data_IF_154588399657
#
_entry.id   IF_154588399657
#
_cell.length_a   1.000
_cell.length_b   1.000
_cell.length_c   1.000
_cell.angle_alpha   90.00
_cell.angle_beta   90.00
_cell.angle_gamma   90.00
#
_symmetry.space_group_name_H-M   'P 1'
#
loop_
_entity.id
_entity.type
_entity.pdbx_description
1 polymer ?
#
# COMPACT_ATOMS: atom_id res chain seq x y z
N UNK A 1 -4.87 -7.10 -2.05
CA UNK A 1 -6.22 -6.78 -1.98
C UNK A 1 -6.98 -7.25 -1.62
N UNK A 2 -8.57 -7.71 -0.92
CA UNK A 2 -9.03 -8.96 -0.94
C UNK A 2 -10.32 -8.67 -1.45
N UNK A 3 -11.04 -9.59 -2.08
CA UNK A 3 -12.59 -9.68 -2.60
C UNK A 3 -13.26 -10.22 -1.75
N UNK A 4 -14.52 -9.77 -0.87
CA UNK A 4 -14.86 -10.39 -0.14
C UNK A 4 -16.39 -9.60 -0.24
N UNK A 5 -17.98 -10.42 0.50
CA UNK A 5 -18.82 -9.98 -0.07
C UNK A 5 -19.12 -8.43 0.56
N UNK A 6 -20.62 -7.87 0.56
CA UNK A 6 -21.12 -6.84 0.96
C UNK A 6 -22.08 -7.30 1.62
N UNK A 7 -21.73 -7.21 2.62
CA UNK A 7 -22.56 -7.37 4.72
C UNK A 7 -23.85 -6.22 4.35
N UNK A 8 -24.67 -6.89 5.03
CA UNK A 8 -26.17 -6.45 5.27
C UNK A 8 -26.59 -7.11 6.31
N UNK A 9 -27.02 -6.08 7.51
CA UNK A 9 -27.72 -6.84 8.73
C UNK A 9 -29.06 -7.42 8.50
N UNK A 10 -29.82 -6.60 8.21
CA UNK A 10 -31.15 -6.56 7.94
C UNK A 10 -31.70 -5.92 7.02
N UNK A 11 -32.20 -6.78 5.54
CA UNK A 11 -32.06 -5.76 3.97
C UNK A 11 -32.79 -5.27 4.32
N UNK A 12 -34.19 -5.75 4.69
CA UNK A 12 -35.52 -4.26 4.70
C UNK A 12 -35.36 -3.44 5.41
N UNK A 13 -34.61 -3.31 6.76
CA UNK A 13 -34.81 -2.48 7.54
C UNK A 13 -33.91 -1.06 6.70
N UNK A 14 -32.14 -1.83 6.32
CA UNK A 14 -31.26 -1.00 5.53
C UNK A 14 -31.96 -0.55 4.43
N UNK A 15 -32.46 -0.97 3.79
CA UNK A 15 -32.87 -0.93 2.39
C UNK A 15 -33.99 0.42 2.45
N UNK A 16 -34.49 0.36 3.52
CA UNK A 16 -35.80 1.51 4.03
C UNK A 16 -34.93 2.80 4.18
N UNK A 17 -33.83 2.85 4.74
CA UNK A 17 -33.39 4.25 5.19
C UNK A 17 -32.65 4.45 3.75
N UNK A 18 -31.74 3.51 2.77
CA UNK A 18 -31.37 3.96 1.91
C UNK A 18 -32.04 4.63 0.62
N UNK A 19 -33.06 4.04 0.86
CA UNK A 19 -34.21 5.02 0.04
C UNK A 19 -34.91 5.97 0.44
N UNK A 20 -34.80 6.77 1.84
CA UNK A 20 -34.89 8.01 1.97
C UNK A 20 -33.76 8.50 2.09
N UNK A 21 -32.04 7.98 1.73
CA UNK A 21 -31.09 8.58 1.61
C UNK A 21 -31.39 8.82 -0.02
N UNK A 22 -31.68 8.35 -0.56
CA UNK A 22 -31.49 8.35 -2.16
C UNK A 22 -32.63 9.28 -2.63
N UNK A 23 -33.51 9.42 -2.04
CA UNK A 23 -35.05 10.56 -2.60
C UNK A 23 -34.77 11.51 -1.62
N UNK A 24 -34.05 11.70 -0.37
CA UNK A 24 -33.86 13.43 -0.23
C UNK A 24 -33.47 14.69 -1.15
N UNK A 25 -33.93 15.45 -0.72
CA UNK A 25 -33.50 16.82 -1.47
C UNK A 25 -32.73 16.97 -0.72
N UNK A 26 -31.05 17.66 -1.22
CA UNK A 26 -29.63 18.28 -0.65
C UNK A 26 -29.75 19.75 -1.11
N UNK A 27 -30.54 20.14 -1.96
CA UNK A 27 -30.30 21.47 -2.14
C UNK A 27 -30.18 22.61 -1.14
N UNK A 28 -30.43 22.26 -0.12
CA UNK A 28 -29.96 23.01 1.49
C UNK A 28 -29.40 22.89 2.48
N UNK A 29 -28.57 21.51 1.63
CA UNK A 29 -27.50 21.21 2.62
C UNK A 29 -26.54 21.97 3.12
N UNK A 30 -26.31 23.23 2.61
CA UNK A 30 -24.85 23.76 2.37
C UNK A 30 -25.00 25.43 3.63
N UNK A 31 -24.08 25.56 4.38
CA UNK A 31 -24.06 26.19 5.53
C UNK A 31 -24.27 27.42 5.15
N UNK A 32 -23.62 27.89 4.07
CA UNK A 32 -23.73 29.47 3.47
C UNK A 32 -25.20 29.11 1.90
N UNK A 33 -26.13 29.64 2.07
CA UNK A 33 -27.17 28.86 0.86
C UNK A 33 -26.48 29.63 -0.18
N UNK A 34 -26.50 28.74 -1.35
CA UNK A 34 -26.28 28.89 -2.76
C UNK A 34 -27.50 29.67 -3.49
N UNK A 35 -27.78 30.08 -4.36
CA UNK A 35 -28.88 30.89 -4.79
C UNK A 35 -29.10 29.76 -6.41
N UNK A 36 -30.08 29.59 -6.53
CA UNK A 36 -30.72 29.21 -7.70
C UNK A 36 -29.87 27.56 -7.72
N UNK A 37 -29.88 27.28 -6.17
CA UNK A 37 -28.37 25.35 -6.83
C UNK A 37 -30.08 24.46 -6.66
N UNK A 38 -29.76 23.57 -7.76
CA UNK A 38 -30.38 22.41 -7.75
C UNK A 38 -29.58 21.39 -7.60
N UNK A 39 -30.23 20.08 -6.46
CA UNK A 39 -29.41 19.09 -6.24
C UNK A 39 -29.43 18.06 -7.46
N UNK A 40 -28.76 17.54 -8.21
CA UNK A 40 -29.10 16.01 -9.03
C UNK A 40 -29.41 15.03 -8.46
N UNK A 41 -30.34 14.57 -8.02
CA UNK A 41 -31.06 13.05 -7.74
C UNK A 41 -29.61 12.30 -7.63
N UNK A 42 -28.95 11.24 -6.43
CA UNK A 42 -28.35 10.57 -6.04
C UNK A 42 -28.58 9.44 -7.38
N UNK A 43 -29.14 9.17 -7.74
CA UNK A 43 -29.29 7.66 -8.95
C UNK A 43 -28.99 8.33 -10.43
N UNK A 44 -28.80 9.54 -10.52
CA UNK A 44 -29.06 10.38 -11.69
C UNK A 44 -27.97 9.87 -12.58
N UNK A 45 -27.85 9.33 -13.64
CA UNK A 45 -26.42 9.14 -14.38
C UNK A 45 -25.40 10.84 -14.84
N UNK A 46 -25.84 11.59 -14.71
CA UNK A 46 -25.21 13.23 -14.21
C UNK A 46 -24.47 13.24 -13.24
N UNK A 47 -24.61 12.36 -12.24
CA UNK A 47 -23.78 12.16 -10.79
C UNK A 47 -22.88 11.10 -10.48
N UNK A 48 -21.90 11.62 -10.60
CA UNK A 48 -21.06 10.38 -10.64
C UNK A 48 -20.78 9.73 -8.34
N UNK A 49 -20.36 8.26 -8.41
CA UNK A 49 -20.45 7.34 -7.82
C UNK A 49 -19.70 8.57 -6.39
N UNK A 50 -18.12 9.10 -7.16
CA UNK A 50 -17.50 9.71 -6.08
C UNK A 50 -18.18 11.10 -5.88
N UNK A 51 -19.47 12.03 -6.33
CA UNK A 51 -19.86 13.16 -5.75
C UNK A 51 -20.91 12.28 -5.06
N UNK A 52 -21.41 11.26 -4.99
CA UNK A 52 -22.44 10.94 -4.00
C UNK A 52 -21.33 10.42 -2.78
N UNK A 53 -20.45 9.93 -2.73
CA UNK A 53 -19.45 9.77 -1.02
C UNK A 53 -18.98 11.03 -1.01
N UNK A 54 -18.84 12.57 -1.64
CA UNK A 54 -18.80 13.67 -0.83
C UNK A 54 -19.35 14.02 -0.10
N UNK A 55 -21.03 13.64 -1.26
CA UNK A 55 -22.24 13.99 -0.17
C UNK A 55 -22.63 13.13 0.87
N UNK A 56 -22.05 12.01 0.74
CA UNK A 56 -22.25 11.24 2.08
C UNK A 56 -21.52 11.26 3.36
N UNK A 57 -20.27 12.24 2.64
CA UNK A 57 -19.42 12.55 4.04
C UNK A 57 -19.43 13.91 4.52
N UNK A 58 -19.38 14.12 5.72
CA UNK A 58 -19.12 15.38 6.37
C UNK A 58 -18.18 16.24 5.87
N UNK A 59 -18.48 17.80 6.36
CA UNK A 59 -17.59 18.90 5.14
C UNK A 59 -17.95 20.18 6.39
N UNK A 60 -17.22 21.02 6.00
CA UNK A 60 -17.13 22.23 6.37
C UNK A 60 -17.99 23.13 5.46
N UNK A 61 -18.28 22.93 4.55
CA UNK A 61 -19.17 23.62 3.84
C UNK A 61 -20.42 23.73 4.04
N UNK A 62 -20.69 22.08 4.39
CA UNK A 62 -22.14 21.77 5.04
C UNK A 62 -22.81 22.15 6.20
N UNK A 63 -24.39 22.75 6.26
CA UNK A 63 -24.79 23.20 7.49
C UNK A 63 -24.53 22.31 9.09
N UNK A 64 -24.70 22.53 9.65
CA UNK A 64 -24.36 21.68 11.18
C UNK A 64 -25.54 20.90 11.30
N UNK A 65 -26.64 21.22 10.89
CA UNK A 65 -27.83 20.21 11.32
C UNK A 65 -27.34 19.06 9.89
N UNK A 66 -27.33 19.52 8.77
CA UNK A 66 -27.11 18.35 7.80
C UNK A 66 -25.53 17.72 8.20
N UNK A 67 -24.19 17.80 8.66
CA UNK A 67 -23.39 17.11 9.70
C UNK A 67 -24.25 16.00 10.50
N UNK A 68 -24.69 17.16 11.13
CA UNK A 68 -25.56 16.05 12.23
C UNK A 68 -26.27 14.89 11.43
N UNK A 69 -26.72 15.15 10.65
CA UNK A 69 -27.95 13.87 10.27
C UNK A 69 -26.98 13.24 9.53
N UNK A 70 -25.64 13.52 8.62
CA UNK A 70 -24.84 12.02 8.24
C UNK A 70 -24.08 11.66 9.21
N UNK A 71 -23.70 12.50 10.64
CA UNK A 71 -22.86 11.36 11.48
C UNK A 71 -23.92 10.45 12.28
N UNK A 72 -25.12 10.71 12.06
CA UNK A 72 -26.17 9.35 12.25
C UNK A 72 -26.66 8.59 11.46
N UNK A 73 -26.32 8.72 10.19
CA UNK A 73 -26.43 7.56 9.20
C UNK A 73 -24.87 6.42 9.60
N UNK A 74 -25.75 5.07 9.57
CA UNK A 74 -24.63 3.91 9.94
C UNK A 74 -24.00 3.66 8.67
N UNK A 75 -22.64 3.50 8.71
CA UNK A 75 -21.49 3.53 7.67
C UNK A 75 -21.97 2.16 6.76
N UNK A 76 -22.60 1.25 7.58
CA UNK A 76 -23.20 0.24 6.01
C UNK A 76 -24.17 0.65 5.36
N UNK A 77 -25.49 1.32 5.84
CA UNK A 77 -26.20 2.52 5.03
C UNK A 77 -25.79 2.71 4.08
N UNK A 78 -24.63 3.91 4.28
CA UNK A 78 -23.68 4.64 3.27
C UNK A 78 -22.98 4.11 2.62
N UNK A 79 -22.20 2.54 2.64
CA UNK A 79 -21.77 1.65 1.83
C UNK A 79 -22.91 1.36 1.13
N UNK A 80 -24.04 0.54 1.19
CA UNK A 80 -25.29 0.44 1.14
C UNK A 80 -25.82 1.11 -0.11
N UNK A 81 -26.02 2.53 -0.35
CA UNK A 81 -26.66 3.84 -1.20
C UNK A 81 -24.94 3.66 -2.06
N UNK A 82 -23.63 3.60 -1.81
CA UNK A 82 -22.83 3.48 -2.98
C UNK A 82 -22.87 2.25 -3.80
N UNK A 83 -23.03 1.44 -3.22
CA UNK A 83 -23.78 -0.23 -4.08
C UNK A 83 -24.43 -0.08 -4.44
N UNK A 84 -25.64 0.47 -4.14
CA UNK A 84 -27.02 1.31 -5.75
C UNK A 84 -26.80 2.14 -6.41
N UNK A 85 -26.12 3.15 -6.22
CA UNK A 85 -25.34 3.94 -6.92
C UNK A 85 -24.69 3.42 -8.21
N UNK A 86 -23.63 2.14 -7.48
CA UNK A 86 -22.64 1.71 -8.68
C UNK A 86 -23.81 0.67 -9.44
N UNK A 87 -24.64 -0.12 -9.20
CA UNK A 87 -25.09 -1.06 -9.93
C UNK A 87 -26.05 -0.31 -11.21
N UNK A 88 -26.99 0.82 -10.21
CA UNK A 88 -28.18 1.65 -11.12
C UNK A 88 -27.96 1.73 -12.62
N UNK A 89 -28.85 1.32 -12.99
CA UNK A 89 -28.57 1.45 -14.30
C UNK A 89 -30.34 2.16 -14.64
N UNK A 90 -29.90 2.85 -16.19
CA UNK A 90 -31.46 3.76 -16.16
C UNK A 90 -32.53 3.23 -16.56
N UNK A 91 -32.87 2.23 -16.94
CA UNK A 91 -34.32 1.93 -17.35
C UNK A 91 -34.74 0.97 -15.77
N UNK A 92 -34.31 0.86 -14.36
CA UNK A 92 -34.56 0.59 -13.76
C UNK A 92 -35.89 1.41 -12.99
N UNK A 93 -35.69 2.83 -13.22
CA UNK A 93 -36.19 4.35 -12.54
C UNK A 93 -35.88 3.98 -11.15
N UNK A 94 -36.98 4.22 -10.14
CA UNK A 94 -37.46 3.96 -9.20
C UNK A 94 -37.44 2.66 -8.44
N UNK A 95 -37.30 1.58 -9.43
CA UNK A 95 -37.85 -0.06 -9.29
C UNK A 95 -36.22 -0.43 -8.92
N UNK A 96 -35.47 0.03 -8.06
CA UNK A 96 -34.10 -0.24 -8.04
C UNK A 96 -33.93 -1.54 -6.99
N UNK A 97 -35.01 -1.47 -6.21
CA UNK A 97 -34.72 -2.56 -4.63
C UNK A 97 -35.38 -3.99 -4.85
N UNK A 98 -35.70 -4.00 -5.83
CA UNK A 98 -36.48 -5.40 -6.93
C UNK A 98 -34.92 -6.29 -7.56
N UNK A 99 -33.83 -5.30 -7.33
CA UNK A 99 -32.60 -5.91 -8.20
C UNK A 99 -31.74 -6.86 -7.09
N UNK A 100 -31.87 -6.47 -5.89
CA UNK A 100 -30.97 -6.70 -5.00
C UNK A 100 -31.63 -7.61 -3.72
N UNK A 101 -30.89 -8.75 -3.40
CA UNK A 101 -31.37 -9.86 -2.62
C UNK A 101 -30.30 -10.27 -1.20
N UNK A 102 -31.16 -11.26 -0.50
CA UNK A 102 -29.89 -12.21 0.30
C UNK A 102 -30.80 -13.28 0.15
N UNK A 103 -30.15 -14.63 0.20
CA UNK A 103 -30.18 -15.79 0.35
C UNK A 103 -31.04 -15.80 1.97
N UNK A 104 -32.38 -16.69 1.59
CA UNK A 104 -32.73 -17.51 2.73
C UNK A 104 -31.47 -18.63 3.59
N UNK A 105 -31.13 -19.02 4.31
CA UNK A 105 -30.31 -19.76 4.82
C UNK A 105 -30.75 -20.45 6.01
N UNK A 106 -31.38 -21.96 5.90
CA UNK A 106 -31.34 -22.64 7.15
C UNK A 106 -33.26 -21.77 7.66
N UNK A 107 -33.70 -20.77 6.69
CA UNK A 107 -35.18 -20.45 7.50
C UNK A 107 -34.59 -19.09 7.93
N UNK A 108 -33.51 -18.43 7.80
CA UNK A 108 -33.12 -17.17 8.38
C UNK A 108 -33.04 -15.84 7.27
N UNK A 109 -32.62 -15.20 6.69
CA UNK A 109 -32.18 -14.11 5.91
C UNK A 109 -30.74 -14.27 6.08
N UNK A 110 -30.05 -14.45 4.99
CA UNK A 110 -28.37 -14.39 5.04
C UNK A 110 -27.91 -12.94 5.22
N UNK A 111 -27.01 -12.51 5.13
CA UNK A 111 -25.88 -11.29 5.65
C UNK A 111 -25.04 -11.13 4.25
N UNK A 112 -25.29 -11.54 3.03
CA UNK A 112 -24.35 -11.48 1.87
C UNK A 112 -25.40 -10.74 0.80
N UNK A 113 -25.25 -9.46 0.51
CA UNK A 113 -26.11 -9.13 -0.19
C UNK A 113 -25.50 -9.61 -1.79
N UNK A 114 -26.60 -9.89 -2.97
CA UNK A 114 -26.86 -10.05 -3.94
C UNK A 114 -27.40 -9.59 -4.95
N UNK A 115 -26.85 -9.35 -6.48
CA UNK A 115 -27.88 -8.53 -7.35
C UNK A 115 -27.98 -10.15 -8.20
N UNK A 116 -29.42 -9.80 -8.92
CA UNK A 116 -29.90 -10.68 -9.53
C UNK A 116 -29.51 -12.16 -9.09
N UNK A 117 -29.48 -12.62 -8.28
CA UNK A 117 -29.10 -14.08 -7.05
C UNK A 117 -27.54 -14.28 -6.80
N UNK A 118 -26.60 -13.11 -7.67
CA UNK A 118 -25.31 -13.56 -7.78
C UNK A 118 -25.00 -13.19 -6.58
N UNK A 119 -23.67 -13.22 -6.20
CA UNK A 119 -23.02 -12.67 -5.44
C UNK A 119 -22.08 -11.63 -5.82
N UNK A 120 -22.54 -10.37 -5.01
CA UNK A 120 -22.07 -8.74 -5.11
C UNK A 120 -20.40 -8.97 -4.44
N UNK A 121 -19.64 -8.72 -4.43
CA UNK A 121 -17.82 -8.43 -3.80
C UNK A 121 -17.49 -7.42 -4.19
N UNK A 122 -17.07 -6.89 -3.22
CA UNK A 122 -16.54 -5.62 -2.73
C UNK A 122 -15.04 -5.78 -2.19
N UNK A 123 -14.10 -4.74 -2.35
CA UNK A 123 -12.94 -4.77 -2.13
C UNK A 123 -12.91 -4.52 -0.59
N UNK A 124 -11.51 -5.11 -0.05
CA UNK A 124 -11.01 -4.56 0.86
C UNK A 124 -9.91 -4.61 1.36
N UNK A 125 -9.03 -4.36 2.84
CA UNK A 125 -7.60 -4.34 2.64
C UNK A 125 -7.22 -4.64 4.09
N UNK A 126 -6.37 -5.75 4.06
CA UNK A 126 -5.96 -5.81 5.98
C UNK A 126 -5.06 -4.77 6.45
N UNK A 127 -5.66 -3.89 7.28
CA UNK A 127 -4.74 -3.53 8.19
C UNK A 127 -4.47 -3.74 9.28
N UNK A 128 -3.51 -4.78 9.65
CA UNK A 128 -3.00 -5.71 11.15
C UNK A 128 -3.69 -6.68 11.43
N UNK A 129 -3.66 -7.17 12.72
CA UNK A 129 -4.41 -8.50 13.27
C UNK A 129 -5.19 -7.78 14.83
N UNK A 130 -6.19 -8.79 14.89
CA UNK A 130 -6.52 -8.84 16.86
C UNK A 130 -6.10 -9.35 17.38
N UNK A 131 -6.05 -9.61 18.60
CA UNK A 131 -4.82 -10.03 19.74
C UNK A 131 -5.51 -11.39 19.74
N UNK A 132 -6.56 -12.36 18.88
CA UNK A 132 -6.50 -13.76 18.49
C UNK A 132 -5.93 -13.76 16.96
N UNK A 133 -5.29 -12.71 16.86
CA UNK A 133 -4.95 -13.42 15.16
C UNK A 133 -5.95 -13.41 14.07
N UNK A 134 -7.05 -12.48 14.36
CA UNK A 134 -7.55 -12.88 13.11
C UNK A 134 -7.42 -11.42 12.45
N UNK A 135 -7.46 -11.64 11.43
CA UNK A 135 -7.92 -10.42 10.16
C UNK A 135 -8.10 -9.16 10.45
N UNK A 136 -8.00 -7.62 10.87
CA UNK A 136 -8.35 -6.42 10.81
C UNK A 136 -8.90 -6.13 9.05
N UNK A 137 -10.18 -6.53 8.56
CA UNK A 137 -10.76 -6.09 7.24
C UNK A 137 -11.54 -5.06 7.39
N UNK A 138 -10.94 -3.73 6.25
CA UNK A 138 -11.60 -2.73 6.41
C UNK A 138 -11.83 -2.30 4.40
N UNK A 139 -13.18 -2.44 4.59
CA UNK A 139 -13.58 -2.13 3.21
C UNK A 139 -13.07 -0.74 2.45
N UNK A 140 -12.58 -0.92 1.42
CA UNK A 140 -11.93 0.72 0.65
C UNK A 140 -13.11 1.33 -0.05
N UNK A 141 -13.02 2.48 -0.47
CA UNK A 141 -14.06 3.35 -0.80
C UNK A 141 -14.65 2.64 -2.24
N UNK A 142 -15.89 2.92 -2.76
CA UNK A 142 -16.19 2.08 -4.13
C UNK A 142 -15.36 2.59 -5.27
N UNK A 143 -15.19 3.92 -4.83
CA UNK A 143 -14.23 4.89 -6.09
C UNK A 143 -12.67 4.46 -6.18
N UNK A 144 -12.30 3.95 -4.86
CA UNK A 144 -10.78 3.32 -4.96
C UNK A 144 -10.28 2.60 -5.42
N UNK A 145 -9.02 3.25 -6.38
CA UNK A 145 -8.12 2.41 -6.89
C UNK A 145 -6.73 2.33 -6.65
N UNK A 146 -6.16 1.30 -6.39
CA UNK A 146 -4.38 1.07 -6.18
C UNK A 146 -3.58 2.20 -7.25
N UNK A 147 -2.64 3.06 -6.81
CA UNK A 147 -1.94 4.03 -7.45
C UNK A 147 -1.33 3.21 -8.47
N UNK A 148 -0.94 3.43 -9.83
CA UNK A 148 0.20 2.75 -10.66
C UNK A 148 1.31 3.24 -10.16
N UNK A 149 2.55 2.65 -9.50
CA UNK A 149 3.61 2.60 -8.73
C UNK A 149 4.45 2.10 -10.11
N UNK A 150 5.34 2.88 -10.93
CA UNK A 150 6.78 2.28 -11.42
C UNK A 150 8.38 2.77 -10.60
N UNK A 151 8.79 1.66 -10.00
CA UNK A 151 9.78 1.42 -9.26
C UNK A 151 10.82 2.31 -9.60
N UNK A 152 11.28 3.33 -9.16
CA UNK A 152 12.17 4.29 -9.06
C UNK A 152 13.69 3.94 -8.37
N UNK A 153 13.47 3.30 -7.38
CA UNK A 153 14.65 3.12 -6.58
C UNK A 153 14.52 0.82 -6.00
N UNK A 154 15.37 0.78 -5.42
CA UNK A 154 15.20 -0.44 -5.03
C UNK A 154 16.21 -1.02 -3.42
N UNK A 155 17.47 -1.09 -3.99
CA UNK A 155 18.97 -0.90 -2.35
C UNK A 155 19.80 -0.64 -2.89
N UNK A 156 20.06 0.20 -4.67
CA UNK A 156 21.16 0.81 -5.01
C UNK A 156 20.89 1.88 -5.46
N UNK A 157 20.87 2.79 -4.66
CA UNK A 157 20.45 4.52 -5.43
C UNK A 157 21.88 5.50 -5.65
N UNK A 158 21.65 6.18 -6.76
CA UNK A 158 22.51 7.48 -6.86
C UNK A 158 21.82 8.57 -6.31
N UNK A 159 21.88 9.26 -5.93
CA UNK A 159 21.21 11.16 -5.60
C UNK A 159 22.07 11.85 -5.96
N UNK A 160 20.96 13.23 -6.22
CA UNK A 160 21.98 14.75 -6.20
C UNK A 160 20.86 15.38 -5.87
N UNK A 161 21.24 16.74 -5.17
CA UNK A 161 20.52 17.75 -5.05
C UNK A 161 21.17 18.80 -5.51
N UNK A 162 20.00 19.42 -6.62
CA UNK A 162 20.38 20.55 -7.19
C UNK A 162 19.07 21.81 -6.61
N UNK A 163 19.04 23.09 -7.21
CA UNK A 163 18.52 24.35 -6.25
C UNK A 163 17.41 23.95 -7.74
N UNK A 164 16.03 24.12 -7.38
CA UNK A 164 15.08 23.88 -8.10
C UNK A 164 14.65 25.01 -9.45
N UNK A 165 15.36 26.27 -8.66
CA UNK A 165 15.24 27.41 -9.86
C UNK A 165 16.04 26.65 -11.23
N UNK A 166 17.05 25.66 -11.34
CA UNK A 166 17.95 25.17 -12.51
C UNK A 166 16.82 23.80 -13.64
N UNK A 167 15.87 23.23 -12.65
CA UNK A 167 15.44 22.48 -12.61
C UNK A 167 14.02 23.27 -13.92
N UNK A 168 14.11 23.07 -15.26
CA UNK A 168 12.92 23.01 -16.31
C UNK A 168 11.42 22.34 -15.76
N UNK A 169 10.36 22.64 -16.21
CA UNK A 169 9.44 22.00 -16.27
C UNK A 169 8.72 20.91 -15.30
N UNK A 170 9.51 21.09 -13.64
CA UNK A 170 9.30 20.84 -12.64
C UNK A 170 7.14 21.23 -12.68
N UNK A 171 6.87 19.93 -12.06
CA UNK A 171 5.41 20.11 -11.91
C UNK A 171 4.91 21.53 -10.83
N UNK A 172 3.60 21.89 -11.48
CA UNK A 172 3.24 23.51 -11.16
C UNK A 172 3.22 23.59 -8.81
N UNK A 173 3.14 21.90 -8.16
CA UNK A 173 2.86 22.05 -7.05
C UNK A 173 4.21 21.83 -6.48
N UNK A 174 5.53 21.79 -7.29
CA UNK A 174 7.04 21.82 -6.61
C UNK A 174 7.31 23.14 -5.93
N UNK A 175 7.17 23.35 -4.38
CA UNK A 175 7.69 24.49 -4.03
C UNK A 175 8.90 24.65 -3.49
N UNK A 176 9.42 23.18 -3.09
CA UNK A 176 11.17 23.57 -2.56
C UNK A 176 11.73 24.02 -3.03
N UNK A 177 13.09 25.04 -2.34
CA UNK A 177 14.27 25.15 -3.00
C UNK A 177 15.24 24.70 -3.39
N UNK A 178 15.37 23.75 -3.25
CA UNK A 178 15.90 22.43 -3.95
C UNK A 178 15.64 20.88 -4.38
N UNK A 179 15.72 20.43 -5.25
CA UNK A 179 15.16 18.92 -5.62
C UNK A 179 16.05 17.85 -5.47
N UNK A 180 15.93 16.86 -4.92
CA UNK A 180 16.43 15.62 -5.06
C UNK A 180 16.27 14.72 -6.46
N UNK A 181 17.46 14.52 -6.89
CA UNK A 181 16.81 13.63 -8.07
C UNK A 181 17.55 12.13 -7.68
N UNK A 182 16.98 11.09 -8.07
CA UNK A 182 17.51 9.68 -8.12
C UNK A 182 17.87 8.91 -9.48
N UNK A 183 18.61 8.03 -9.19
CA UNK A 183 18.43 6.78 -10.32
C UNK A 183 18.89 5.45 -9.57
N UNK A 184 18.37 4.77 -9.89
CA UNK A 184 18.52 3.63 -9.48
C UNK A 184 19.88 2.76 -10.45
N UNK A 185 20.92 2.42 -9.70
CA UNK A 185 22.14 1.58 -10.32
C UNK A 185 22.24 0.35 -10.65
N UNK A 186 20.91 -0.25 -10.54
CA UNK A 186 20.75 -1.39 -10.68
C UNK A 186 20.14 -1.88 -12.13
N UNK A 187 20.70 -2.90 -13.05
CA UNK A 187 19.53 -3.89 -13.99
C UNK A 187 18.98 -4.72 -13.65
N UNK A 188 19.07 -5.28 -12.23
CA UNK A 188 18.56 -6.68 -12.01
C UNK A 188 18.88 -6.59 -10.70
N UNK A 189 17.54 -6.83 -9.60
CA UNK A 189 17.51 -6.48 -8.09
C UNK A 189 17.72 -8.25 -7.79
N UNK A 190 18.71 -8.32 -6.53
CA UNK A 190 18.40 -9.64 -5.84
C UNK A 190 17.99 -10.02 -4.90
N UNK A 191 16.71 -10.17 -5.21
CA UNK A 191 15.74 -10.58 -4.39
C UNK A 191 15.70 -12.31 -3.30
N UNK A 192 15.06 -11.48 -2.28
CA UNK A 192 15.00 -12.79 -1.20
C UNK A 192 13.34 -13.21 -1.11
N UNK A 193 12.72 -14.26 -2.31
CA UNK A 193 10.85 -14.68 -1.75
C UNK A 193 10.93 -15.15 -0.52
N UNK A 194 10.86 -14.58 0.22
CA UNK A 194 10.53 -15.44 1.71
C UNK A 194 9.18 -16.32 1.58
N UNK A 195 8.11 -15.57 0.87
CA UNK A 195 6.71 -15.91 0.73
C UNK A 195 6.41 -16.85 -0.03
N UNK A 196 7.79 -17.39 -1.45
CA UNK A 196 7.38 -17.70 -2.63
C UNK A 196 7.28 -19.41 -2.27
N UNK A 197 8.04 -19.66 -0.87
CA UNK A 197 7.92 -21.20 -0.51
C UNK A 197 6.73 -22.00 -0.37
N UNK A 198 5.33 -21.00 -0.13
CA UNK A 198 4.39 -21.09 -0.12
C UNK A 198 3.55 -21.34 -2.10
N UNK A 199 3.45 -22.49 -2.27
CA UNK A 199 2.73 -22.86 -3.60
C UNK A 199 1.93 -21.50 -3.89
N UNK A 200 1.53 -20.69 -4.69
CA UNK A 200 0.39 -20.39 -5.58
C UNK A 200 0.70 -18.45 -4.88
N UNK A 201 1.84 -18.46 -3.30
CA UNK A 201 1.13 -17.58 -2.91
C UNK A 201 1.74 -15.94 -3.27
N UNK A 202 3.05 -16.03 -3.47
CA UNK A 202 4.15 -15.10 -4.46
C UNK A 202 3.36 -15.45 -6.10
N UNK A 203 2.56 -15.02 -6.78
CA UNK A 203 2.39 -14.96 -7.82
C UNK A 203 3.93 -14.15 -8.87
N UNK A 204 4.24 -12.89 -8.33
CA UNK A 204 5.45 -12.47 -8.87
C UNK A 204 6.37 -13.29 -8.62
N UNK A 205 7.00 -13.77 -7.94
CA UNK A 205 8.33 -14.75 -8.10
C UNK A 205 8.14 -15.93 -8.91
N UNK A 206 7.35 -16.27 -8.58
CA UNK A 206 6.63 -17.59 -9.80
C UNK A 206 6.76 -17.68 -11.01
N UNK A 207 5.92 -16.40 -11.39
CA UNK A 207 6.15 -15.93 -12.77
C UNK A 207 7.25 -15.31 -13.43
N UNK A 208 8.16 -15.14 -12.54
CA UNK A 208 9.85 -14.94 -12.54
C UNK A 208 10.53 -15.74 -12.77
N UNK A 209 10.30 -16.69 -11.69
CA UNK A 209 11.53 -17.64 -11.53
C UNK A 209 11.09 -19.01 -13.34
N UNK A 210 9.75 -18.98 -13.97
CA UNK A 210 9.30 -19.57 -14.61
C UNK A 210 10.13 -19.33 -16.50
N UNK A 211 10.41 -18.09 -16.39
CA UNK A 211 10.91 -17.46 -17.20
C UNK A 211 12.57 -17.98 -17.59
N UNK A 212 13.06 -18.24 -18.65
CA UNK A 212 14.12 -18.02 -19.91
C UNK A 212 14.92 -17.16 -18.71
N UNK A 213 16.84 -17.18 -18.88
CA UNK A 213 17.51 -16.35 -18.60
C UNK A 213 17.77 -15.80 -17.40
N UNK A 214 16.81 -16.65 -15.87
CA UNK A 214 17.08 -16.40 -14.81
C UNK A 214 18.29 -16.93 -14.68
N UNK A 215 18.88 -16.63 -13.20
CA UNK A 215 20.02 -16.40 -12.87
C UNK A 215 19.82 -16.71 -11.07
N UNK A 216 19.68 -17.90 -10.35
CA UNK A 216 19.38 -18.90 -9.16
C UNK A 216 20.47 -18.44 -8.34
N UNK A 217 20.13 -18.85 -6.91
CA UNK A 217 21.27 -19.05 -6.10
C UNK A 217 20.40 -19.41 -4.59
N UNK A 218 20.71 -20.66 -4.37
CA UNK A 218 20.50 -21.46 -2.95
C UNK A 218 19.06 -22.11 -3.20
N UNK A 219 18.83 -22.55 -4.62
CA UNK A 219 17.47 -23.12 -4.44
C UNK A 219 18.26 -24.94 -4.57
N UNK A 220 17.29 -26.09 -5.05
CA UNK A 220 17.75 -27.24 -5.19
C UNK A 220 17.94 -27.59 -6.74
N UNK A 221 18.89 -27.89 -7.06
CA UNK A 221 18.53 -28.71 -8.83
C UNK A 221 18.20 -29.74 -8.87
N UNK A 222 16.45 -29.57 -9.01
CA UNK A 222 15.66 -30.62 -9.26
C UNK A 222 15.65 -31.86 -10.26
N UNK A 223 16.58 -32.87 -10.85
CA UNK A 223 16.20 -33.39 -11.86
C UNK A 223 15.10 -33.91 -12.81
N UNK A 224 15.09 -34.57 -13.74
CA UNK A 224 14.00 -35.48 -14.62
C UNK A 224 13.00 -35.88 -13.62
N UNK A 225 13.32 -36.46 -12.71
CA UNK A 225 12.66 -37.79 -12.16
C UNK A 225 12.16 -37.03 -10.89
N UNK A 226 12.73 -35.98 -10.19
CA UNK A 226 12.26 -35.43 -9.46
C UNK A 226 11.11 -34.01 -10.22
N UNK A 227 11.25 -33.21 -10.96
CA UNK A 227 10.63 -32.49 -11.96
C UNK A 227 9.12 -34.00 -12.33
N UNK A 228 9.52 -34.85 -12.73
CA UNK A 228 8.24 -35.55 -13.26
C UNK A 228 7.19 -36.09 -11.85
N UNK A 229 7.86 -36.92 -10.38
CA UNK A 229 7.42 -36.78 -9.20
C UNK A 229 6.82 -35.56 -8.73
N UNK A 230 6.92 -34.35 -8.89
CA UNK A 230 6.65 -33.06 -9.34
C UNK A 230 4.85 -32.55 -9.71
N UNK A 231 5.23 -33.11 -10.90
CA UNK A 231 3.99 -32.78 -11.85
C UNK A 231 3.09 -34.40 -11.51
N UNK A 232 3.42 -35.50 -11.26
CA UNK A 232 2.52 -36.18 -10.74
C UNK A 232 1.76 -36.51 -9.86
N UNK A 233 2.57 -35.36 -8.83
CA UNK A 233 1.73 -34.90 -7.55
C UNK A 233 0.94 -33.78 -7.75
N UNK A 234 -0.11 -34.38 -8.63
CA UNK A 234 -1.74 -33.08 -8.98
C UNK A 234 -2.28 -32.40 -8.00
N UNK A 235 -1.95 -32.61 -6.43
CA UNK A 235 -2.86 -32.37 -5.36
C UNK A 235 -1.61 -30.75 -5.43
N UNK A 236 -0.41 -30.96 -5.46
CA UNK A 236 0.67 -30.52 -5.00
C UNK A 236 0.99 -29.39 -6.26
N UNK A 237 0.89 -29.72 -7.24
CA UNK A 237 1.25 -29.19 -8.80
C UNK A 237 0.22 -27.98 -8.66
N UNK A 238 -1.04 -28.33 -8.40
CA UNK A 238 -2.83 -27.95 -8.35
C UNK A 238 -2.41 -26.24 -8.04
N UNK A 239 -1.25 -26.49 -6.88
CA UNK A 239 -1.64 -25.47 -5.86
C UNK A 239 -0.44 -23.96 -6.58
N UNK A 240 0.52 -24.86 -7.37
CA UNK A 240 1.49 -23.52 -8.03
C UNK A 240 0.56 -22.78 -9.23
N UNK A 241 0.73 -21.07 -9.29
CA UNK A 241 0.26 -20.53 -10.50
C UNK A 241 0.36 -21.08 -11.89
N UNK A 242 -0.37 -20.92 -12.81
CA UNK A 242 -1.01 -21.38 -13.70
C UNK A 242 0.48 -21.23 -14.89
N UNK A 243 1.51 -20.13 -14.78
CA UNK A 243 2.38 -20.06 -15.33
C UNK A 243 3.80 -21.21 -14.90
N UNK A 244 3.88 -21.27 -13.62
CA UNK A 244 5.16 -22.44 -12.80
C UNK A 244 4.18 -24.20 -13.33
N UNK A 245 3.14 -24.38 -13.22
CA UNK A 245 2.63 -25.34 -13.50
C UNK A 245 2.73 -25.71 -15.34
N UNK A 246 2.88 -25.06 -16.29
CA UNK A 246 3.03 -25.06 -17.62
C UNK A 246 4.52 -24.99 -17.50
N UNK A 247 5.28 -24.31 -16.62
CA UNK A 247 7.36 -24.85 -17.22
C UNK A 247 7.36 -25.95 -16.61
N UNK A 248 6.84 -26.37 -15.27
CA UNK A 248 7.02 -27.97 -14.97
C UNK A 248 6.57 -28.98 -15.59
N UNK A 249 5.56 -28.79 -16.65
CA UNK A 249 5.03 -29.88 -17.02
C UNK A 249 5.71 -29.76 -18.55
N UNK A 250 6.49 -28.51 -18.96
CA UNK A 250 7.04 -28.63 -20.26
C UNK A 250 8.76 -29.68 -19.77
N UNK A 251 9.27 -29.23 -18.71
CA UNK A 251 10.37 -29.49 -18.47
C UNK A 251 10.37 -31.05 -18.55
N UNK A 252 9.03 -31.66 -17.49
CA UNK A 252 9.21 -33.02 -17.26
C UNK A 252 8.78 -33.98 -18.37
N UNK A 253 8.42 -33.19 -20.08
CA UNK A 253 8.26 -33.86 -20.94
C UNK A 253 9.02 -33.35 -21.78
N UNK A 254 9.79 -32.74 -21.35
CA UNK A 254 11.26 -32.48 -22.68
C UNK A 254 12.57 -33.70 -22.11
N UNK A 255 13.54 -33.80 -22.46
CA UNK A 255 14.98 -34.61 -23.05
C UNK A 255 15.94 -33.23 -22.09
N UNK A 256 15.56 -32.03 -21.71
CA UNK A 256 16.50 -30.90 -21.88
C UNK A 256 15.68 -29.50 -21.22
N UNK A 257 16.25 -28.79 -20.45
CA UNK A 257 17.17 -28.65 -20.10
C UNK A 257 17.43 -30.00 -18.72
N UNK A 258 18.73 -30.18 -18.03
CA UNK A 258 18.84 -31.30 -17.56
C UNK A 258 18.30 -31.24 -15.50
N UNK A 259 17.83 -29.78 -14.88
CA UNK A 259 17.65 -29.46 -14.16
C UNK A 259 16.28 -28.15 -14.45
N UNK A 260 16.04 -28.17 -13.38
CA UNK A 260 14.67 -27.02 -13.27
C UNK A 260 14.68 -26.42 -11.33
N UNK A 261 14.50 -24.85 -11.40
CA UNK A 261 14.32 -24.89 -10.18
C UNK A 261 12.75 -24.24 -9.58
N UNK A 262 12.52 -24.52 -8.65
CA UNK A 262 11.12 -23.73 -8.20
C UNK A 262 11.42 -23.00 -7.00
N UNK A 263 10.37 -22.30 -6.40
CA UNK A 263 10.07 -21.64 -4.81
C UNK A 263 9.79 -22.25 -3.79
N UNK A 264 9.34 -23.23 -4.42
CA UNK A 264 8.73 -24.47 -3.21
C UNK A 264 9.95 -25.35 -2.51
N UNK A 265 11.40 -25.56 -3.44
CA UNK A 265 12.05 -26.34 -3.13
C UNK A 265 13.65 -25.37 -2.91
N UNK A 266 13.79 -24.52 -1.78
CA UNK A 266 15.36 -23.70 -1.35
C UNK A 266 16.14 -24.84 -1.34
N UNK A 267 17.46 -24.63 -1.37
CA UNK A 267 18.61 -25.27 -1.13
C UNK A 267 18.51 -26.13 0.55
N UNK A 268 18.71 -27.24 0.46
CA UNK A 268 18.87 -27.93 1.83
C UNK A 268 20.31 -28.06 2.31
N UNK A 269 20.58 -26.91 3.76
CA UNK A 269 21.76 -27.11 4.44
C UNK A 269 21.59 -27.23 5.55
N UNK A 270 22.14 -28.43 6.41
CA UNK A 270 21.88 -29.04 7.49
C UNK A 270 20.47 -29.94 7.44
N UNK A 271 20.26 -30.60 6.60
CA UNK A 271 18.86 -31.38 6.59
C UNK A 271 17.79 -30.63 6.35
N UNK A 272 17.73 -29.04 6.26
CA UNK A 272 16.71 -28.12 6.32
C UNK A 272 16.39 -26.82 5.08
N UNK A 273 15.80 -26.62 4.74
CA UNK A 273 15.49 -25.79 3.56
C UNK A 273 16.16 -23.72 4.08
N UNK A 274 17.09 -23.71 3.08
CA UNK A 274 17.67 -22.68 3.60
C UNK A 274 16.35 -21.37 3.54
N UNK A 275 16.85 -20.00 4.60
CA UNK A 275 16.11 -19.04 5.10
C UNK A 275 16.30 -17.63 3.82
N UNK A 276 17.27 -18.35 2.68
CA UNK A 276 18.16 -17.25 1.90
C UNK A 276 17.78 -17.80 0.69
N UNK A 277 16.91 -18.20 0.15
CA UNK A 277 16.83 -18.33 -1.36
C UNK A 277 17.00 -17.25 -2.18
N UNK A 278 17.70 -16.94 -3.38
CA UNK A 278 18.15 -15.85 -4.24
C UNK A 278 17.86 -15.78 -5.84
N UNK A 279 17.14 -14.96 -6.26
CA UNK A 279 17.28 -15.15 -7.79
C UNK A 279 17.48 -13.61 -8.16
N UNK A 280 17.95 -13.16 -9.45
CA UNK A 280 18.00 -11.70 -9.62
C UNK A 280 16.72 -11.87 -10.64
N UNK A 281 15.78 -10.98 -10.28
CA UNK A 281 14.93 -10.07 -11.12
C UNK A 281 14.89 -9.06 -11.83
N UNK A 282 14.38 -8.91 -12.68
CA UNK A 282 14.30 -7.69 -14.00
C UNK A 282 14.42 -6.72 -13.39
N UNK A 283 14.41 -5.93 -13.39
CA UNK A 283 13.92 -3.78 -13.06
C UNK A 283 12.71 -4.29 -13.22
N UNK A 284 11.40 -3.95 -13.31
CA UNK A 284 10.17 -3.70 -13.29
C UNK A 284 9.83 -2.96 -14.23
N UNK A 285 10.46 -2.22 -14.23
CA UNK A 285 10.04 -0.90 -15.81
C UNK A 285 10.31 -1.45 -17.19
N UNK A 286 12.28 -2.15 -17.50
CA UNK A 286 12.15 -3.44 -18.31
C UNK A 286 10.94 -3.74 -18.65
N UNK A 287 9.78 -4.57 -17.92
CA UNK A 287 8.89 -5.39 -17.99
C UNK A 287 8.08 -5.23 -18.63
N UNK A 288 7.86 -4.08 -18.04
CA UNK A 288 6.56 -2.87 -18.66
C UNK A 288 6.82 -1.74 -19.13
N UNK A 289 7.33 -1.44 -20.36
CA UNK A 289 7.75 -0.19 -20.76
C UNK A 289 7.02 0.73 -21.52
N UNK A 290 5.31 0.16 -21.56
CA UNK A 290 4.03 0.82 -22.19
C UNK A 290 4.03 1.51 -20.81
N UNK A 291 3.87 1.25 -19.37
CA UNK A 291 3.89 2.32 -18.39
C UNK A 291 4.48 3.10 -18.58
N UNK A 292 5.28 2.85 -18.65
CA UNK A 292 6.72 4.38 -18.18
C UNK A 292 6.18 5.01 -19.55
N UNK A 293 6.27 4.97 -20.70
CA UNK A 293 5.98 5.16 -21.75
C UNK A 293 4.39 6.27 -21.55
N UNK A 294 3.53 5.98 -20.95
CA UNK A 294 2.12 6.50 -20.45
C UNK A 294 2.68 7.21 -18.98
N UNK A 295 3.47 7.01 -18.49
CA UNK A 295 3.82 8.00 -17.27
C UNK A 295 4.10 9.31 -18.08
N UNK A 296 5.11 9.07 -18.72
CA UNK A 296 5.68 10.13 -19.26
C UNK A 296 4.85 10.91 -20.03
N UNK A 297 4.08 10.64 -20.82
CA UNK A 297 2.97 11.49 -21.72
C UNK A 297 2.24 12.21 -20.71
N UNK A 298 1.91 10.82 -20.07
CA UNK A 298 0.50 11.93 -19.07
C UNK A 298 1.36 13.27 -18.40
N UNK A 299 2.30 12.93 -17.47
CA UNK A 299 3.42 13.96 -17.27
C UNK A 299 3.77 15.32 -18.16
N UNK A 300 4.09 15.05 -19.10
CA UNK A 300 4.47 15.91 -20.33
C UNK A 300 2.89 16.79 -20.73
N UNK A 301 1.29 16.51 -21.33
CA UNK A 301 0.35 16.70 -20.94
C UNK A 301 -0.36 17.48 -19.45
N UNK A 302 0.09 17.25 -18.67
CA UNK A 302 -0.12 17.36 -17.10
C UNK A 302 0.22 18.95 -17.27
N UNK A 303 1.91 18.93 -17.33
CA UNK A 303 2.88 20.12 -17.35
C UNK A 303 2.62 20.94 -18.57
N UNK A 304 2.14 20.55 -19.84
CA UNK A 304 2.53 20.87 -21.01
C UNK A 304 3.99 21.02 -21.24
N UNK A 305 4.40 20.07 -21.28
CA UNK A 305 5.77 20.07 -21.86
C UNK A 305 6.04 19.76 -23.05
N UNK A 306 7.14 20.00 -24.12
CA UNK A 306 7.09 19.72 -25.60
C UNK A 306 8.13 18.17 -25.47
N UNK A 307 7.92 17.71 -26.65
CA UNK A 307 8.80 16.58 -26.98
C UNK A 307 9.59 16.44 -26.66
N UNK A 308 11.10 17.38 -27.19
CA UNK A 308 11.91 17.70 -26.86
C UNK A 308 12.39 18.25 -26.00
N UNK A 309 11.83 18.05 -24.54
CA UNK A 309 12.30 18.84 -23.45
C UNK A 309 11.93 17.96 -22.67
N UNK A 310 13.07 17.83 -21.59
CA UNK A 310 13.21 17.16 -20.10
C UNK A 310 11.72 16.46 -19.24
N UNK A 311 11.84 15.77 -18.76
CA UNK A 311 11.00 15.77 -17.50
C UNK A 311 11.41 15.23 -16.60
N UNK A 312 11.80 16.65 -15.47
CA UNK A 312 12.12 16.09 -14.24
C UNK A 312 11.32 15.61 -13.13
N UNK A 313 11.36 14.26 -12.49
CA UNK A 313 10.78 13.69 -11.67
C UNK A 313 11.68 13.87 -10.41
N UNK A 314 11.45 15.06 -9.10
CA UNK A 314 12.46 14.60 -8.01
C UNK A 314 11.47 13.98 -7.29
N UNK A 315 12.66 13.44 -6.11
CA UNK A 315 11.52 13.60 -4.56
C UNK A 315 10.77 14.25 -4.25
N UNK A 316 9.34 13.68 -3.73
CA UNK A 316 8.42 14.43 -3.07
C UNK A 316 8.25 14.21 -1.70
N UNK A 317 8.69 13.19 -1.19
CA UNK A 317 8.40 13.09 0.19
C UNK A 317 9.38 11.43 0.60
N UNK A 318 9.74 11.70 1.41
CA UNK A 318 10.38 11.14 2.56
C UNK A 318 9.95 10.38 3.59
N UNK A 319 9.85 9.05 3.30
CA UNK A 319 8.74 8.12 4.05
C UNK A 319 9.86 6.89 4.63
N UNK A 320 10.82 7.00 5.31
CA UNK A 320 11.75 5.87 5.58
C UNK A 320 10.76 4.90 6.84
N UNK A 321 10.68 3.54 6.45
CA UNK A 321 10.10 2.82 7.25
C UNK A 321 11.04 2.33 8.36
N UNK A 322 10.09 1.64 9.41
CA UNK A 322 10.89 1.30 10.63
C UNK A 322 10.40 -0.24 11.20
N UNK A 323 11.15 -1.15 11.21
CA UNK A 323 10.62 -2.52 11.57
C UNK A 323 10.71 -2.49 13.32
N UNK A 324 9.59 -2.33 13.60
CA UNK A 324 9.21 -2.80 15.33
C UNK A 324 9.17 -3.77 15.74
N UNK A 325 9.34 -4.82 16.61
CA UNK A 325 9.24 -5.58 17.42
C UNK A 325 8.59 -5.69 18.78
N UNK A 326 7.82 -6.31 18.88
CA UNK A 326 6.86 -6.91 20.85
C UNK A 326 8.22 -7.00 21.09
N UNK A 327 8.40 -7.25 22.90
CA UNK A 327 9.09 -7.77 23.54
C UNK A 327 9.76 -9.43 23.20
N UNK A 328 10.88 -10.12 23.52
CA UNK A 328 10.17 -11.68 22.92
C UNK A 328 11.77 -12.16 23.22
N UNK A 329 11.96 -12.75 24.51
CA UNK A 329 12.37 -13.33 25.20
C UNK A 329 13.80 -12.11 25.94
N UNK A 330 15.03 -12.21 25.01
CA UNK A 330 15.98 -11.29 25.94
C UNK A 330 16.22 -10.14 24.99
N UNK A 331 15.10 -9.41 24.03
CA UNK A 331 15.18 -8.49 23.19
C UNK A 331 14.52 -7.69 23.53
N UNK A 332 14.51 -6.49 23.80
CA UNK A 332 13.93 -5.22 24.48
C UNK A 332 12.74 -5.30 23.09
N UNK A 333 11.54 -4.61 23.82
CA UNK A 333 10.23 -4.13 22.83
C UNK A 333 11.13 -2.88 22.36
N UNK A 334 10.92 -2.73 20.74
CA UNK A 334 11.12 -1.51 19.93
C UNK A 334 10.18 -1.13 19.07
N UNK A 335 8.97 -0.39 20.38
CA UNK A 335 7.51 -0.64 19.31
C UNK A 335 6.79 0.73 19.98
N UNK A 336 7.53 1.85 19.99
CA UNK A 336 7.01 3.05 20.59
C UNK A 336 6.33 3.83 19.39
N UNK A 337 6.36 3.26 18.31
CA UNK A 337 6.10 3.90 17.31
C UNK A 337 4.28 3.53 17.12
N UNK A 338 3.78 4.92 16.75
CA UNK A 338 2.18 4.30 15.82
C UNK A 338 2.20 4.41 14.16
N UNK A 339 1.26 4.13 13.87
CA UNK A 339 1.51 3.67 11.97
C UNK A 339 2.31 4.50 11.26
N UNK A 340 2.57 6.26 11.72
CA UNK A 340 3.23 7.16 11.19
C UNK A 340 3.41 8.16 12.20
N UNK A 341 4.68 8.82 12.16
CA UNK A 341 5.51 9.63 12.62
C UNK A 341 6.06 10.58 12.18
N UNK A 342 6.06 11.99 12.10
CA UNK A 342 6.75 12.90 12.12
C UNK A 342 8.29 13.24 12.96
N UNK A 343 9.38 13.43 12.27
CA UNK A 343 10.20 13.67 13.41
C UNK A 343 10.92 14.95 12.41
N UNK A 344 10.64 16.11 13.31
CA UNK A 344 12.02 17.19 13.34
C UNK A 344 13.26 16.72 13.13
N UNK A 345 13.87 17.68 11.98
CA UNK A 345 15.49 17.07 11.61
C UNK A 345 16.20 16.65 12.83
N UNK A 346 16.21 17.14 14.10
CA UNK A 346 17.19 16.36 15.04
C UNK A 346 16.56 15.29 15.58
N UNK A 347 15.71 14.74 15.41
CA UNK A 347 15.12 13.27 16.37
C UNK A 347 15.18 12.89 15.24
N UNK A 348 14.97 12.95 13.83
CA UNK A 348 15.14 12.08 12.31
C UNK A 348 16.96 12.02 12.30
N UNK A 349 17.89 12.45 12.65
CA UNK A 349 19.03 12.38 12.58
C UNK A 349 19.27 11.09 13.72
N UNK A 350 19.03 11.18 14.91
CA UNK A 350 19.09 10.28 16.05
C UNK A 350 18.83 9.00 15.54
N UNK A 351 17.57 8.92 14.90
CA UNK A 351 17.22 7.83 14.10
C UNK A 351 17.58 7.44 13.02
N UNK A 352 18.60 8.16 11.94
CA UNK A 352 19.44 7.97 11.03
C UNK A 352 20.42 7.46 11.13
N UNK A 353 21.46 7.89 12.24
CA UNK A 353 22.42 7.90 13.18
C UNK A 353 22.65 6.37 13.61
N UNK A 354 21.38 6.24 14.16
CA UNK A 354 21.26 4.56 15.19
C UNK A 354 20.55 3.42 13.86
N UNK A 355 19.61 3.80 13.47
CA UNK A 355 19.56 2.76 12.55
C UNK A 355 18.71 1.57 13.00
N UNK A 356 18.45 1.74 14.05
CA UNK A 356 18.09 0.59 15.26
C UNK A 356 17.38 -0.53 15.14
N UNK A 357 17.65 -1.80 15.12
CA UNK A 357 16.70 -2.94 14.90
C UNK A 357 16.47 -3.75 16.29
N UNK A 358 15.67 -4.73 16.57
CA UNK A 358 16.02 -5.83 17.24
C UNK A 358 16.16 -6.92 17.19
N UNK A 359 17.41 -6.96 16.07
CA UNK A 359 17.84 -7.95 15.63
C UNK A 359 19.54 -7.73 16.19
N UNK A 360 20.27 -8.89 16.48
CA UNK A 360 21.45 -9.34 17.34
C UNK A 360 21.74 -7.55 18.29
N UNK A 361 21.24 -7.78 19.17
CA UNK A 361 21.01 -6.73 20.21
C UNK A 361 22.54 -6.48 21.00
N UNK A 362 23.01 -5.24 21.47
CA UNK A 362 24.24 -4.74 22.08
C UNK A 362 24.34 -4.99 23.69
N UNK A 363 25.07 -4.94 24.56
CA UNK A 363 25.21 -5.08 25.69
C UNK A 363 24.30 -4.65 26.20
N UNK A 364 24.15 -2.85 25.84
CA UNK A 364 23.61 -2.05 26.93
C UNK A 364 21.92 -1.74 26.10
N UNK A 365 21.96 -2.18 25.05
CA UNK A 365 20.61 -2.18 23.99
C UNK A 365 20.28 -2.70 23.35
N UNK A 366 19.74 -2.11 21.72
CA UNK A 366 19.00 -2.53 20.49
C UNK A 366 20.25 -3.08 19.52
N UNK A 367 20.05 -3.77 18.49
CA UNK A 367 21.39 -3.59 17.23
C UNK A 367 21.04 -2.71 16.78
N UNK A 368 22.29 -1.93 16.04
CA UNK A 368 21.92 -0.98 14.76
C UNK A 368 22.72 -1.50 13.60
N UNK A 369 22.13 -1.29 12.22
CA UNK A 369 22.59 -1.55 11.19
C UNK A 369 23.91 -0.37 10.71
N UNK A 370 23.94 0.23 11.07
CA UNK A 370 25.03 1.38 11.27
C UNK A 370 24.38 2.55 10.67
N UNK A 371 24.86 3.95 10.46
CA UNK A 371 24.50 5.07 9.80
C UNK A 371 23.81 4.94 8.54
N UNK A 372 22.64 5.35 8.56
CA UNK A 372 21.72 5.32 7.45
C UNK A 372 21.77 3.80 6.69
N UNK A 373 21.30 2.90 7.42
CA UNK A 373 21.67 1.40 7.39
C UNK A 373 23.05 1.00 6.54
N UNK A 374 24.03 1.74 6.81
CA UNK A 374 25.19 2.05 5.28
C UNK A 374 26.69 1.14 6.55
N UNK A 375 26.06 0.97 7.47
CA UNK A 375 26.87 0.30 8.08
C UNK A 375 28.00 -0.95 7.41
N UNK A 376 27.53 -1.90 6.98
CA UNK A 376 28.27 -3.04 5.72
C UNK A 376 28.77 -2.65 4.88
N UNK A 377 28.44 -1.66 4.36
CA UNK A 377 28.41 -1.34 2.81
C UNK A 377 29.39 -0.08 2.67
N UNK A 378 29.76 0.86 3.79
CA UNK A 378 30.55 2.07 4.02
C UNK A 378 32.19 2.35 4.21
N UNK A 379 33.10 1.94 3.38
CA UNK A 379 34.60 2.44 3.66
C UNK A 379 35.28 3.52 4.78
N UNK A 380 34.33 4.63 4.50
CA UNK A 380 35.10 5.64 4.97
C UNK A 380 34.16 6.32 6.10
N UNK A 381 34.50 7.10 6.78
CA UNK A 381 34.11 7.56 8.36
C UNK A 381 32.78 7.98 7.55
N UNK A 382 31.42 7.59 8.52
CA UNK A 382 30.66 7.71 8.43
C UNK A 382 29.52 8.94 8.19
N UNK A 383 30.55 9.57 8.90
CA UNK A 383 30.27 11.32 9.13
C UNK A 383 30.14 11.76 7.79
N UNK A 384 30.89 11.70 6.66
CA UNK A 384 30.43 11.79 5.66
C UNK A 384 29.30 12.01 4.71
N UNK A 385 28.22 10.91 4.79
CA UNK A 385 27.18 10.86 4.39
C UNK A 385 25.96 11.50 4.88
N UNK A 386 26.14 11.13 6.66
CA UNK A 386 25.63 12.30 7.66
C UNK A 386 25.47 13.63 7.14
N UNK A 387 26.32 14.53 7.13
CA UNK A 387 26.74 15.56 6.54
C UNK A 387 25.53 15.87 5.08
N UNK A 388 26.21 14.71 4.36
CA UNK A 388 25.59 14.92 2.76
C UNK A 388 23.79 15.11 3.05
N UNK A 389 23.33 13.92 3.63
CA UNK A 389 21.92 13.50 4.03
C UNK A 389 22.00 14.89 4.90
N UNK A 390 22.07 15.41 5.97
CA UNK A 390 21.72 16.37 6.44
C UNK A 390 22.05 17.51 6.10
N UNK A 391 22.79 17.79 5.26
CA UNK A 391 22.49 19.44 3.75
C UNK A 391 21.41 19.05 2.95
N UNK A 392 21.42 17.99 2.44
CA UNK A 392 20.21 17.17 1.68
C UNK A 392 19.12 17.76 1.98
N UNK A 393 18.63 17.52 3.51
CA UNK A 393 17.20 17.93 4.08
C UNK A 393 17.38 18.99 4.52
N UNK A 394 17.91 19.54 4.51
CA UNK A 394 18.07 21.19 5.08
C UNK A 394 17.74 22.10 3.69
N UNK A 395 18.88 21.47 2.72
CA UNK A 395 18.79 22.44 1.22
C UNK A 395 17.17 22.18 0.01
N UNK A 396 16.66 20.95 0.45
CA UNK A 396 15.39 20.52 -0.13
C UNK A 396 14.34 21.64 0.76
N UNK A 397 14.37 21.44 1.91
CA UNK A 397 13.65 21.34 2.84
C UNK A 397 12.61 20.08 3.60
N UNK A 398 12.88 18.83 2.42
CA UNK A 398 12.00 17.63 3.33
C UNK A 398 11.53 17.60 4.63
N UNK A 399 10.13 17.43 4.71
CA UNK A 399 10.02 16.32 5.50
C UNK A 399 9.97 15.32 5.73
N UNK A 400 10.41 14.20 6.82
CA UNK A 400 10.28 13.02 6.94
C UNK A 400 9.45 12.43 7.82
N UNK A 401 8.53 11.30 7.43
CA UNK A 401 7.48 10.51 8.24
C UNK A 401 8.13 9.27 8.13
N UNK A 402 8.75 9.11 9.84
CA UNK A 402 8.81 7.48 9.39
C UNK A 402 7.63 6.71 9.81
N UNK A 403 7.48 5.50 9.36
CA UNK A 403 6.48 4.32 9.20
C UNK A 403 6.66 3.01 9.37
N UNK A 404 5.41 2.54 11.08
CA UNK A 404 6.05 1.40 11.09
C UNK A 404 5.41 -0.25 10.25
N UNK A 405 6.49 -0.87 10.53
CA UNK A 405 6.87 -2.05 9.86
C UNK A 405 6.78 -3.00 10.98
N UNK A 406 6.08 -4.54 10.81
CA UNK A 406 6.43 -5.74 12.02
C UNK A 406 5.24 -5.36 12.92
N UNK A 407 5.06 -4.43 14.19
CA UNK A 407 4.16 -4.06 14.84
C UNK A 407 3.72 -2.72 15.32
N UNK A 408 2.49 -2.14 15.80
CA UNK A 408 2.19 -0.81 16.05
C UNK A 408 2.30 -1.24 17.79
N UNK A 409 2.58 -0.80 18.39
CA UNK A 409 3.12 -1.05 19.58
C UNK A 409 3.50 -2.57 20.50
N UNK A 410 3.39 -3.09 21.22
CA UNK A 410 3.77 -4.15 21.85
C UNK A 410 2.62 -5.30 21.56
N UNK A 411 1.73 -4.74 21.31
CA UNK A 411 0.56 -6.54 20.93
C UNK A 411 -0.25 -6.26 19.38
N UNK A 412 -0.09 -5.00 18.34
CA UNK A 412 -0.38 -5.28 17.42
C UNK A 412 0.14 -5.23 16.13
N UNK A 413 0.25 -6.64 15.44
CA UNK A 413 1.28 -7.12 14.45
C UNK A 413 0.54 -5.92 13.33
N UNK A 414 1.27 -5.64 12.20
CA UNK A 414 0.61 -5.21 10.72
C UNK A 414 1.67 -5.68 9.91
N UNK A 415 2.43 -6.31 10.24
CA UNK A 415 3.34 -7.06 9.48
C UNK A 415 3.90 -5.74 8.36
N UNK A 416 3.59 -5.72 7.09
CA UNK A 416 3.62 -4.35 5.96
C UNK A 416 2.60 -3.80 5.69
N UNK A 417 1.17 -3.60 6.03
CA UNK A 417 -0.24 -3.30 5.89
C UNK A 417 -0.16 -1.67 6.04
N UNK A 418 0.65 -1.35 6.86
CA UNK A 418 0.90 0.13 7.17
C UNK A 418 1.74 0.46 5.81
N UNK A 419 3.18 -0.07 5.60
CA UNK A 419 3.91 0.22 4.59
C UNK A 419 3.08 0.44 3.05
N UNK A 420 2.45 -0.48 3.04
CA UNK A 420 1.74 -0.26 1.28
C UNK A 420 0.45 0.45 1.43
N UNK A 421 0.11 1.05 2.62
CA UNK A 421 -1.24 2.25 2.59
C UNK A 421 -0.60 3.06 2.56
N UNK A 422 0.34 3.90 3.44
CA UNK A 422 0.79 5.17 3.49
C UNK A 422 1.16 5.86 2.23
N UNK A 423 1.69 5.02 1.18
CA UNK A 423 1.99 5.77 -0.12
C UNK A 423 0.21 5.97 -0.71
N UNK A 424 -0.29 5.03 -0.38
CA UNK A 424 -1.43 5.23 -1.20
C UNK A 424 -2.23 6.65 -0.38
N UNK A 425 -2.24 7.30 0.85
CA UNK A 425 -2.78 7.87 1.25
C UNK A 425 -1.64 9.47 0.72
N UNK A 426 -0.54 9.30 0.85
CA UNK A 426 0.76 10.60 0.80
C UNK A 426 -0.10 11.16 -1.34
N UNK A 427 -0.28 9.85 -2.28
CA UNK A 427 -0.09 10.55 -3.23
C UNK A 427 -1.41 10.97 -3.54
N UNK A 428 -2.16 11.20 -2.26
CA UNK A 428 -3.84 11.78 -2.54
C UNK A 428 -4.00 13.08 -1.77
N UNK A 429 -2.93 13.16 -1.13
CA UNK A 429 -3.05 14.72 -0.48
C UNK A 429 -1.97 15.67 -1.54
N UNK A 430 -2.64 16.85 -1.43
CA UNK A 430 -1.47 17.89 -1.91
C UNK A 430 -0.44 17.84 -1.36
N UNK A 431 0.68 19.08 -1.83
CA UNK A 431 1.92 19.17 -1.40
C UNK A 431 1.67 19.65 0.31
N UNK A 432 0.61 20.66 0.16
CA UNK A 432 -0.12 21.72 1.64
C UNK A 432 -0.17 20.93 2.43
N UNK A 433 -0.82 20.12 1.95
CA UNK A 433 -2.33 19.48 3.47
C UNK A 433 -1.05 18.17 3.90
N UNK A 434 -0.12 18.04 3.19
CA UNK A 434 0.64 17.01 3.66
C UNK A 434 2.10 17.73 4.70
N UNK A 435 2.05 18.91 4.48
CA UNK A 435 3.17 19.49 5.55
C UNK A 435 2.55 19.24 7.07
N UNK A 436 3.97 19.15 7.95
CA UNK A 436 4.08 18.52 9.18
C UNK A 436 3.33 20.17 9.67
N UNK A 437 3.67 21.43 9.43
CA UNK A 437 2.52 22.85 9.56
C UNK A 437 1.08 22.05 9.43
N UNK A 438 0.93 22.09 8.67
CA UNK A 438 -0.61 22.12 7.89
C UNK A 438 -1.33 21.09 9.19
N UNK A 439 -0.75 20.00 9.17
CA UNK A 439 -1.08 18.65 9.74
C UNK A 439 -1.27 19.02 11.28
N UNK A 440 -0.11 19.72 11.51
CA UNK A 440 -0.32 20.17 13.42
C UNK A 440 -1.28 21.00 13.45
N UNK A 441 -1.44 22.54 12.62
CA UNK A 441 -2.42 22.93 12.74
C UNK A 441 -4.01 22.34 12.54
N UNK A 442 -4.13 21.35 11.87
CA UNK A 442 -5.42 20.71 11.67
C UNK A 442 -5.71 19.55 12.74
N UNK A 443 -4.49 19.50 14.07
CA UNK A 443 -4.91 18.58 14.67
C UNK A 443 -4.62 17.13 14.23
N UNK A 444 -4.06 16.89 13.39
CA UNK A 444 -4.05 15.64 12.35
C UNK A 444 -2.27 15.13 13.27
N UNK A 445 -1.32 15.93 13.73
CA UNK A 445 0.18 15.14 14.37
C UNK A 445 0.20 15.95 15.99
N UNK A 446 -0.24 14.73 17.24
CA UNK A 446 0.24 15.29 18.68
C UNK A 446 1.72 15.10 18.86
N UNK A 447 2.36 16.32 19.20
CA UNK A 447 3.62 16.04 19.94
C UNK A 447 3.31 14.80 21.09
N UNK A 448 5.01 14.23 20.81
CA UNK A 448 5.58 12.91 21.54
C UNK A 448 6.42 14.33 22.72
N UNK A 449 5.82 13.81 24.30
CA UNK A 449 7.00 14.62 25.04
C UNK A 449 7.21 13.46 26.10
N UNK A 450 8.52 14.20 26.99
CA UNK A 450 8.84 13.37 28.33
C UNK A 450 8.20 13.19 29.33
N UNK A 451 7.90 12.49 29.90
CA UNK A 451 7.20 11.82 31.09
C UNK A 451 7.71 10.87 32.13
N UNK A 452 7.45 10.91 33.46
CA UNK A 452 8.33 10.26 34.14
C UNK A 452 7.82 8.55 34.69
N UNK A 453 8.52 8.02 34.83
CA UNK A 453 8.06 6.63 34.88
C UNK A 453 9.29 5.93 35.38
N UNK A 454 8.58 5.75 36.97
CA UNK A 454 8.88 4.81 38.25
C UNK A 454 10.14 5.89 38.12
N UNK A 455 10.27 7.23 38.29
CA UNK A 455 11.25 7.88 39.03
C UNK A 455 12.47 8.17 38.03
N UNK A 456 12.05 7.98 36.41
CA UNK A 456 13.04 7.82 35.56
C UNK A 456 12.52 9.10 34.39
N UNK A 457 13.11 10.01 34.08
CA UNK A 457 12.22 10.09 32.75
C UNK A 457 12.81 9.84 31.48
#
# INVERSE_FOLDING_TARGET
MIDGPVFVADLKRDFDLVDEIINKDYSTRFRIPRENHTSRSILSPKRTLGSVIKLLTPSSENSQEFNQWLAGIPQSVKDLVFIVKRYHKADWGEEWRNRFSVDTINGKPGYELRYRNHKINTRYVRVGYTDDGSWRIFGVRKDYRPSQKLSLEDDITASVVVPSRVLPNLEPGFSYPSAKLIENCEFRFFQRPDDAIVRGYDRKTEADMARSNNFFCNYEPLDHAAGKEIVEDAIRVGQFTPVMQEMLQRFAAADRPDYVVTPAHPRIVDGKPTKNPRYLQNRPDLETPMAWYLADVACRLYRKIPLDQPVPNPVHAVLPGRRNNPPEGHVRALSCFNPIHYMELPELFMEFIASITGKSPSTTGAGSEGALTKGPFNALLPVHDLNNALISMILTGYDAFITSAGCVGPKYRVDHDVSLVVPELWARMSPEERTPRALIAQGCLEPVTDFTYEGRT
#
